data_IF_459713006729
#
_entry.id   IF_459713006729
#
_cell.length_a   1.000
_cell.length_b   1.000
_cell.length_c   1.000
_cell.angle_alpha   90.00
_cell.angle_beta   90.00
_cell.angle_gamma   90.00
#
_symmetry.space_group_name_H-M   'P 1'
#
loop_
_entity.id
_entity.type
_entity.pdbx_description
1 polymer ?
#
# COMPACT_ATOMS: atom_id res chain seq x y z
N UNK A 1 14.67 27.10 -30.39
CA UNK A 1 14.33 26.72 -29.79
C UNK A 1 13.82 25.91 -29.01
N UNK A 2 14.02 25.97 -28.93
CA UNK A 2 14.04 24.88 -27.98
C UNK A 2 13.75 24.66 -27.26
N UNK A 3 13.90 23.74 -27.30
CA UNK A 3 12.79 23.62 -26.39
C UNK A 3 12.73 23.15 -25.93
N UNK A 4 12.05 22.25 -25.03
CA UNK A 4 11.79 22.01 -24.49
C UNK A 4 11.69 21.51 -23.35
N UNK A 5 11.61 21.12 -23.08
CA UNK A 5 11.86 20.43 -22.09
C UNK A 5 10.80 19.97 -21.62
N UNK A 6 10.42 19.19 -21.30
CA UNK A 6 9.95 19.07 -21.07
C UNK A 6 9.91 18.95 -19.64
N UNK A 7 9.59 18.33 -19.38
CA UNK A 7 9.26 17.90 -18.25
C UNK A 7 10.00 17.16 -17.56
N UNK A 8 9.72 17.07 -16.73
CA UNK A 8 10.19 16.42 -16.21
C UNK A 8 9.65 15.32 -16.07
N UNK A 9 10.03 14.27 -16.43
CA UNK A 9 9.66 13.58 -16.10
C UNK A 9 9.48 13.06 -15.25
N UNK A 10 8.82 12.22 -14.69
CA UNK A 10 8.50 11.94 -13.92
C UNK A 10 9.03 11.19 -13.50
N UNK A 11 10.22 11.00 -13.35
CA UNK A 11 10.65 10.11 -13.14
C UNK A 11 10.12 9.56 -12.17
N UNK A 12 9.19 8.92 -12.15
CA UNK A 12 9.19 8.05 -10.99
C UNK A 12 8.00 6.93 -11.88
N UNK A 13 9.25 5.97 -11.77
CA UNK A 13 8.06 5.11 -12.85
C UNK A 13 7.33 3.94 -11.13
N UNK A 14 6.45 3.32 -11.65
CA UNK A 14 5.55 2.81 -10.61
C UNK A 14 6.67 2.36 -9.52
N UNK A 15 7.46 1.35 -9.85
CA UNK A 15 8.30 1.04 -9.11
C UNK A 15 9.29 1.52 -8.55
N UNK A 16 9.89 2.90 -9.13
CA UNK A 16 10.56 3.90 -8.38
C UNK A 16 10.36 4.63 -7.49
N UNK A 17 9.26 4.56 -6.65
CA UNK A 17 8.62 5.67 -5.37
C UNK A 17 9.37 5.49 -4.70
N UNK A 18 9.49 7.04 -4.38
CA UNK A 18 10.69 7.47 -3.31
C UNK A 18 10.09 7.06 -1.69
N UNK A 19 10.94 7.40 -0.63
CA UNK A 19 10.80 6.71 0.74
C UNK A 19 9.36 7.40 1.07
N UNK A 20 9.52 8.45 0.87
CA UNK A 20 8.46 9.72 0.84
C UNK A 20 6.80 9.09 0.63
N UNK A 21 6.98 8.06 -0.70
CA UNK A 21 5.71 8.15 -1.25
C UNK A 21 5.66 6.66 -0.06
N UNK A 22 6.30 5.66 0.17
CA UNK A 22 6.63 4.49 0.49
C UNK A 22 5.78 4.60 1.84
N UNK A 23 6.27 5.78 2.67
CA UNK A 23 5.78 5.81 3.76
C UNK A 23 4.45 6.24 4.19
N UNK A 24 4.32 7.00 3.29
CA UNK A 24 2.68 7.42 2.78
C UNK A 24 1.68 6.41 3.04
N UNK A 25 2.08 5.32 1.56
CA UNK A 25 1.02 4.39 1.53
C UNK A 25 1.30 3.58 2.63
N UNK A 26 2.29 3.30 3.49
CA UNK A 26 2.27 2.21 4.71
C UNK A 26 1.38 3.04 5.61
N UNK A 27 1.15 4.19 6.01
CA UNK A 27 0.95 4.75 6.59
C UNK A 27 -0.85 4.44 6.15
N UNK A 28 -1.46 4.80 5.08
CA UNK A 28 -3.02 4.64 4.83
C UNK A 28 -2.86 2.98 5.05
N UNK A 29 -2.28 2.04 4.63
CA UNK A 29 -2.26 0.33 4.81
C UNK A 29 -2.57 0.29 6.02
N UNK A 30 -1.42 0.88 7.12
CA UNK A 30 -2.26 0.87 8.48
C UNK A 30 -3.67 1.17 8.61
N UNK A 31 -3.68 2.20 8.26
CA UNK A 31 -4.92 2.81 8.92
C UNK A 31 -5.91 2.42 8.10
N UNK A 32 -6.00 1.65 7.20
CA UNK A 32 -7.02 0.46 6.51
C UNK A 32 -6.88 -0.65 6.97
N UNK A 33 -5.98 -1.41 7.61
CA UNK A 33 -6.05 -2.56 8.53
C UNK A 33 -7.23 -2.32 9.73
N UNK A 34 -6.81 -1.21 10.43
CA UNK A 34 -7.46 -0.69 11.46
C UNK A 34 -8.87 -0.66 11.42
N UNK A 35 -9.23 -0.20 10.62
CA UNK A 35 -10.50 0.40 10.51
C UNK A 35 -10.88 -1.04 10.09
N UNK A 36 -10.31 -2.12 9.30
CA UNK A 36 -10.87 -3.49 9.07
C UNK A 36 -11.03 -4.60 9.77
N UNK A 37 -9.91 -3.61 10.67
CA UNK A 37 -10.31 -5.05 12.38
C UNK A 37 -11.51 -4.85 12.63
N UNK A 38 -11.70 -3.12 12.91
CA UNK A 38 -13.40 -3.04 13.91
C UNK A 38 -14.23 -3.20 12.76
N UNK A 39 -13.96 -3.66 12.02
CA UNK A 39 -15.46 -3.84 10.85
C UNK A 39 -15.54 -5.51 11.19
N UNK A 40 -14.51 -6.48 11.93
CA UNK A 40 -14.84 -7.76 11.71
C UNK A 40 -16.00 -8.34 12.24
N UNK A 41 -16.33 -9.28 11.00
CA UNK A 41 -17.64 -9.81 11.27
C UNK A 41 -17.87 -10.74 12.74
N UNK A 42 -18.85 -10.76 12.98
CA UNK A 42 -18.96 -11.76 14.65
C UNK A 42 -19.12 -13.37 14.02
N UNK A 43 -19.64 -13.59 12.75
CA UNK A 43 -19.80 -15.11 12.24
C UNK A 43 -18.75 -15.44 11.28
N UNK A 44 -17.97 -16.08 11.59
CA UNK A 44 -16.90 -16.78 11.25
C UNK A 44 -17.33 -17.32 10.25
N UNK A 45 -18.51 -18.01 10.06
CA UNK A 45 -18.61 -19.03 9.44
C UNK A 45 -19.94 -18.38 7.96
N UNK A 46 -19.89 -16.97 8.04
CA UNK A 46 -20.91 -16.49 7.23
C UNK A 46 -19.70 -15.75 6.31
N UNK A 47 -20.29 -15.44 4.67
CA UNK A 47 -19.48 -14.59 3.61
C UNK A 47 -19.28 -13.34 4.06
N UNK A 48 -19.74 -12.82 4.72
CA UNK A 48 -19.41 -11.82 5.49
C UNK A 48 -17.84 -11.86 5.84
N UNK A 49 -17.41 -12.56 6.50
CA UNK A 49 -16.40 -12.99 7.25
C UNK A 49 -15.31 -13.43 6.52
N UNK A 50 -15.66 -14.59 4.90
CA UNK A 50 -15.12 -14.76 4.04
C UNK A 50 -14.07 -13.35 3.27
N UNK A 51 -14.82 -12.72 3.38
CA UNK A 51 -14.89 -10.89 2.48
C UNK A 51 -14.06 -10.50 3.06
N UNK A 52 -14.21 -10.71 4.71
CA UNK A 52 -13.33 -9.32 5.58
C UNK A 52 -11.79 -9.83 5.37
N UNK A 53 -11.87 -11.13 5.78
CA UNK A 53 -10.34 -12.22 5.38
C UNK A 53 -9.51 -11.93 4.62
N UNK A 54 -10.62 -11.92 3.44
CA UNK A 54 -9.56 -11.79 2.31
C UNK A 54 -9.12 -10.22 1.73
N UNK A 55 -10.12 -9.24 2.51
CA UNK A 55 -9.59 -7.62 2.05
C UNK A 55 -7.89 -7.95 3.80
N UNK A 56 -8.60 -8.38 4.87
CA UNK A 56 -7.62 -7.69 5.13
C UNK A 56 -6.06 -8.58 4.63
N UNK A 57 -6.15 -9.52 4.32
CA UNK A 57 -5.11 -10.24 4.03
C UNK A 57 -4.31 -9.56 2.52
N UNK A 58 -5.68 -9.38 1.53
CA UNK A 58 -4.86 -8.59 0.77
C UNK A 58 -4.02 -7.03 1.24
N UNK A 59 -4.65 -6.91 2.12
CA UNK A 59 -3.63 -5.37 2.75
C UNK A 59 -2.43 -5.74 3.54
N UNK A 60 -2.65 -6.47 3.95
CA UNK A 60 -1.03 -7.53 4.70
C UNK A 60 -0.03 -7.34 3.63
N UNK A 61 -0.76 -7.89 2.71
CA UNK A 61 -0.35 -8.32 1.38
C UNK A 61 0.91 -7.49 1.02
N UNK A 62 0.11 -5.94 0.86
CA UNK A 62 0.36 -5.06 0.38
C UNK A 62 1.25 -4.14 1.50
N UNK A 63 1.09 -4.41 2.21
CA UNK A 63 1.97 -3.85 3.44
C UNK A 63 3.43 -4.48 3.42
N UNK A 64 3.41 -5.76 3.41
CA UNK A 64 4.34 -6.82 3.47
C UNK A 64 5.07 -6.39 2.39
N UNK A 65 4.53 -5.81 1.03
CA UNK A 65 5.51 -5.51 -0.35
C UNK A 65 6.33 -4.02 0.16
N UNK A 66 5.53 -3.18 0.44
CA UNK A 66 5.56 -1.76 0.87
C UNK A 66 7.21 -1.50 1.63
N UNK A 67 6.79 -2.81 2.71
CA UNK A 67 8.23 -2.87 3.79
C UNK A 67 9.66 -3.10 3.26
N UNK A 68 9.55 -3.98 2.02
CA UNK A 68 10.67 -4.76 1.36
C UNK A 68 11.18 -3.62 1.04
N UNK A 69 10.11 -2.82 0.19
CA UNK A 69 11.13 -1.88 -0.67
C UNK A 69 11.00 -0.62 -0.14
N UNK A 70 10.82 -0.57 1.49
CA UNK A 70 11.16 0.78 2.29
C UNK A 70 13.00 -0.03 2.37
N UNK A 71 12.85 -1.70 2.97
CA UNK A 71 14.08 -1.98 3.21
C UNK A 71 14.86 -2.09 2.77
N UNK A 72 14.72 -1.75 0.93
CA UNK A 72 16.11 -1.90 0.13
C UNK A 72 16.67 -0.19 0.10
N UNK A 73 15.40 0.57 0.23
CA UNK A 73 16.02 1.78 -0.06
C UNK A 73 16.53 2.30 1.06
N UNK A 74 16.77 1.28 2.05
CA UNK A 74 17.20 1.99 3.53
C UNK A 74 18.03 1.31 4.01
N UNK A 75 19.60 0.71 3.13
CA UNK A 75 20.47 -0.54 3.76
C UNK A 75 21.18 -0.53 4.77
#
# INVERSE_FOLDING_TARGET
>A
MTEPIPFPTPEHAPDDLTRDELLDRLQSLQDALAALDDEEPEDMASDRYTRWAGRHEALEDELDDVLDLLDELDP
#
